data_IF_594420081064
#
_entry.id   IF_594420081064
#
_cell.length_a   1.000
_cell.length_b   1.000
_cell.length_c   1.000
_cell.angle_alpha   90.00
_cell.angle_beta   90.00
_cell.angle_gamma   90.00
#
_symmetry.space_group_name_H-M   'P 1'
#
loop_
_entity.id
_entity.type
_entity.pdbx_description
1 polymer ?
#
# COMPACT_ATOMS: atom_id res chain seq x y z
N UNK A 1 -5.84 3.87 -16.87
CA UNK A 1 -5.77 2.55 -16.63
C UNK A 1 -5.80 3.15 -15.17
N UNK A 2 -6.78 2.63 -14.49
CA UNK A 2 -7.36 2.54 -12.88
C UNK A 2 -6.55 1.27 -12.28
N UNK A 3 -5.61 1.64 -11.54
CA UNK A 3 -5.17 0.58 -10.92
C UNK A 3 -5.81 0.13 -10.00
N UNK A 4 -6.64 0.75 -9.31
CA UNK A 4 -7.67 -0.21 -8.38
C UNK A 4 -8.49 -1.47 -8.81
N UNK A 5 -8.48 -1.29 -10.41
CA UNK A 5 -9.17 -2.43 -11.13
C UNK A 5 -8.39 -3.39 -11.38
N UNK A 6 -7.11 -3.56 -11.54
CA UNK A 6 -6.58 -4.41 -11.59
C UNK A 6 -6.03 -4.65 -10.17
N UNK A 7 -5.97 -3.99 -8.77
CA UNK A 7 -5.76 -4.70 -7.98
C UNK A 7 -6.99 -5.33 -6.98
N UNK A 8 -8.33 -4.66 -7.63
CA UNK A 8 -9.47 -5.43 -7.70
C UNK A 8 -9.69 -7.59 -8.04
N UNK A 9 -9.05 -7.35 -9.22
CA UNK A 9 -8.38 -8.20 -9.71
C UNK A 9 -7.57 -9.57 -9.03
N UNK A 10 -6.42 -9.07 -8.80
CA UNK A 10 -5.58 -9.51 -8.02
C UNK A 10 -6.17 -9.87 -6.73
N UNK A 11 -6.56 -8.95 -5.53
CA UNK A 11 -7.19 -9.55 -4.36
C UNK A 11 -8.53 -9.94 -4.45
N UNK A 12 -9.20 -10.49 -5.31
CA UNK A 12 -10.36 -11.54 -5.45
C UNK A 12 -11.77 -10.09 -4.61
N UNK A 13 -11.43 -8.98 -5.12
CA UNK A 13 -12.45 -7.98 -4.98
C UNK A 13 -12.55 -7.92 -3.36
N UNK A 14 -11.54 -7.78 -2.74
CA UNK A 14 -11.30 -7.73 -1.15
C UNK A 14 -11.69 -6.06 -1.25
N UNK A 15 -12.36 -5.89 0.04
CA UNK A 15 -12.41 -4.16 0.38
C UNK A 15 -10.83 -4.03 1.05
N UNK A 16 -10.46 -4.78 2.55
CA UNK A 16 -9.10 -4.37 3.16
C UNK A 16 -8.12 -5.70 2.69
N UNK A 17 -7.46 -5.52 2.22
CA UNK A 17 -6.26 -6.33 1.76
C UNK A 17 -5.52 -6.69 3.15
N UNK A 18 -5.14 -7.84 4.08
CA UNK A 18 -3.81 -7.68 4.82
C UNK A 18 -2.47 -7.52 4.58
N UNK A 19 -2.08 -7.10 5.86
CA UNK A 19 -1.02 -5.81 5.74
C UNK A 19 0.18 -6.44 5.58
N UNK A 20 0.12 -7.90 5.72
CA UNK A 20 1.23 -9.06 5.10
C UNK A 20 1.59 -9.81 3.85
N UNK A 21 -0.12 -9.35 2.83
CA UNK A 21 0.03 -9.86 1.19
C UNK A 21 0.11 -8.38 1.32
N UNK A 22 0.44 -7.15 1.59
CA UNK A 22 0.71 -6.16 0.78
C UNK A 22 2.15 -6.04 0.79
N UNK A 23 3.05 -5.98 2.17
CA UNK A 23 3.92 -6.04 2.27
C UNK A 23 4.97 -7.14 1.55
N UNK A 24 4.45 -8.12 1.16
CA UNK A 24 4.79 -9.25 0.52
C UNK A 24 5.01 -8.93 -1.32
N UNK A 25 3.90 -8.10 -1.48
CA UNK A 25 3.35 -8.02 -2.73
C UNK A 25 4.45 -6.81 -3.33
N UNK A 26 4.16 -5.61 -2.91
CA UNK A 26 4.63 -4.52 -2.93
C UNK A 26 6.00 -3.69 -2.37
N UNK A 27 6.37 -4.64 -1.07
CA UNK A 27 7.29 -4.06 -0.24
C UNK A 27 8.39 -5.37 0.25
N UNK A 28 8.05 -6.17 -0.78
CA UNK A 28 9.36 -7.53 -0.44
C UNK A 28 10.32 -7.74 -0.18
N UNK A 29 10.88 -6.44 -0.44
CA UNK A 29 12.38 -5.73 0.46
C UNK A 29 12.68 -5.31 1.39
N UNK A 30 11.33 -5.68 2.48
CA UNK A 30 11.08 -5.05 3.78
C UNK A 30 10.49 -6.29 4.65
N UNK A 31 11.02 -6.36 5.82
CA UNK A 31 10.29 -7.50 6.66
C UNK A 31 8.84 -6.44 7.04
N UNK A 32 8.17 -7.48 7.30
CA UNK A 32 6.91 -7.11 7.74
C UNK A 32 6.87 -5.70 9.36
N UNK A 33 7.96 -6.12 10.20
CA UNK A 33 7.83 -5.25 11.39
C UNK A 33 8.38 -3.36 10.47
N UNK A 34 9.46 -4.05 9.48
CA UNK A 34 10.20 -2.69 9.29
C UNK A 34 8.99 -2.01 8.44
N UNK A 35 8.16 -2.82 7.46
CA UNK A 35 7.38 -1.97 6.65
C UNK A 35 6.06 -0.95 7.57
N UNK A 36 5.45 -2.46 8.75
CA UNK A 36 4.89 -1.38 10.15
C UNK A 36 5.39 -0.12 10.69
N UNK A 37 6.59 0.39 10.99
CA UNK A 37 7.41 1.00 11.55
C UNK A 37 7.48 2.26 10.49
N UNK A 38 7.72 2.12 8.74
CA UNK A 38 8.02 3.47 8.33
C UNK A 38 6.45 3.86 7.41
N UNK A 39 5.57 2.74 8.22
CA UNK A 39 4.03 3.31 7.71
C UNK A 39 4.29 3.96 8.71
N UNK A 40 4.11 3.54 9.94
CA UNK A 40 4.13 4.62 11.32
C UNK A 40 4.61 5.89 11.62
N UNK A 41 5.58 5.40 11.04
CA UNK A 41 6.55 6.79 10.98
C UNK A 41 6.24 7.70 10.13
N UNK A 42 5.13 7.89 8.76
CA UNK A 42 5.18 8.42 7.81
C UNK A 42 5.90 8.42 6.69
N UNK A 43 6.51 8.01 6.60
CA UNK A 43 8.11 7.33 5.47
C UNK A 43 7.44 6.56 4.51
N UNK A 44 6.27 6.05 4.73
CA UNK A 44 5.27 5.36 3.78
C UNK A 44 4.42 5.88 4.18
N UNK A 45 3.74 6.83 3.30
CA UNK A 45 2.60 7.15 2.99
C UNK A 45 1.54 6.71 2.81
N UNK A 46 1.00 5.43 3.38
CA UNK A 46 -0.06 4.37 3.00
C UNK A 46 -0.91 4.21 4.98
N UNK A 47 -2.29 4.52 4.21
CA UNK A 47 -3.10 4.24 5.72
C UNK A 47 -3.03 2.96 6.30
N UNK A 48 -3.21 2.05 7.14
CA UNK A 48 -3.41 1.31 7.76
C UNK A 48 -4.59 1.25 8.78
N UNK A 49 -6.03 0.20 8.28
CA UNK A 49 -7.06 0.00 8.76
C UNK A 49 -6.94 -0.94 9.40
N UNK A 50 -7.46 -1.13 10.88
CA UNK A 50 -7.84 -1.63 11.93
C UNK A 50 -9.19 -2.18 12.23
N UNK A 51 -9.64 -3.17 12.38
CA UNK A 51 -11.11 -3.42 13.09
C UNK A 51 -11.78 -2.72 14.24
N UNK A 52 -10.31 -2.55 14.80
CA UNK A 52 -10.88 -2.38 16.14
C UNK A 52 -9.87 -1.82 17.19
N UNK A 53 -9.96 -0.60 17.74
CA UNK A 53 -8.94 -0.09 19.13
C UNK A 53 -7.89 -1.09 19.77
N UNK A 54 -7.38 -2.01 19.16
CA UNK A 54 -6.44 -2.72 19.96
C UNK A 54 -5.06 -2.59 19.02
N UNK A 55 -3.97 -3.10 19.86
CA UNK A 55 -2.85 -3.19 18.91
C UNK A 55 -2.69 -4.52 18.84
N UNK A 56 -3.32 -5.21 18.95
CA UNK A 56 -3.21 -6.78 18.51
C UNK A 56 -4.56 -6.81 17.66
N UNK A 57 -5.28 -6.03 17.04
CA UNK A 57 -6.11 -5.88 15.68
C UNK A 57 -5.59 -6.42 14.76
N UNK A 58 -6.00 -7.17 13.90
CA UNK A 58 -6.00 -7.33 12.92
C UNK A 58 -5.53 -6.03 11.83
N UNK A 59 -4.31 -5.51 11.34
CA UNK A 59 -4.17 -4.56 10.13
C UNK A 59 -4.15 -5.04 8.82
N UNK A 60 -4.94 -3.97 7.96
CA UNK A 60 -4.88 -4.19 6.79
C UNK A 60 -4.85 -2.73 5.72
N UNK A 61 -4.68 -2.45 4.71
CA UNK A 61 -4.90 -1.76 3.87
C UNK A 61 -6.18 -1.80 3.16
N UNK A 62 -7.40 -0.41 2.74
CA UNK A 62 -8.03 -0.52 1.88
C UNK A 62 -7.38 -0.29 0.81
N UNK A 63 -8.52 -1.36 -0.18
CA UNK A 63 -8.05 -1.60 -1.37
C UNK A 63 -7.80 -0.04 -2.55
N UNK A 64 -8.72 1.15 -2.38
CA UNK A 64 -8.49 2.16 -3.07
C UNK A 64 -7.43 3.16 -2.40
N UNK A 65 -6.68 3.02 -0.90
CA UNK A 65 -5.81 3.58 -0.38
C UNK A 65 -4.43 2.94 -1.39
N UNK A 66 -4.58 1.59 -1.33
CA UNK A 66 -3.59 1.29 -2.26
C UNK A 66 -3.02 1.38 -3.49
N UNK A 67 -4.45 1.26 -4.14
CA UNK A 67 -4.06 2.21 -5.69
C UNK A 67 -3.96 3.64 -5.70
N UNK A 68 -4.31 4.66 -4.55
CA UNK A 68 -4.05 5.88 -4.98
C UNK A 68 -2.51 5.90 -4.42
N UNK A 69 -2.13 5.20 -3.40
CA UNK A 69 -0.80 5.42 -3.35
C UNK A 69 0.21 4.92 -4.32
N UNK A 70 -0.63 3.59 -5.31
CA UNK A 70 0.69 3.32 -6.39
C UNK A 70 0.53 4.45 -7.28
N UNK A 71 -0.75 5.10 -7.98
CA UNK A 71 -0.80 5.95 -8.68
C UNK A 71 0.21 7.18 -8.40
N UNK A 72 -0.15 7.73 -7.00
CA UNK A 72 0.88 8.57 -6.72
C UNK A 72 2.36 8.21 -6.95
N UNK A 73 2.88 6.98 -6.98
CA UNK A 73 4.23 6.78 -7.16
C UNK A 73 4.79 6.58 -8.88
N UNK A 74 3.91 6.20 -9.34
CA UNK A 74 3.51 5.80 -10.37
C UNK A 74 3.81 7.68 -11.32
N UNK A 75 3.12 8.32 -10.65
CA UNK A 75 3.18 10.03 -11.56
C UNK A 75 4.64 11.05 -11.10
N UNK A 76 5.31 10.66 -9.68
CA UNK A 76 6.68 10.76 -9.45
C UNK A 76 7.44 10.01 -10.27
N UNK A 77 7.73 9.05 -10.35
CA UNK A 77 8.65 8.55 -11.49
C UNK A 77 8.26 8.74 -13.09
N UNK A 78 6.91 9.54 -13.17
CA UNK A 78 6.97 9.69 -14.47
C UNK A 78 7.70 11.19 -14.74
N UNK A 79 7.41 12.19 -13.76
CA UNK A 79 7.96 13.13 -13.38
C UNK A 79 9.31 13.19 -13.71
N UNK A 80 9.90 12.42 -12.78
CA UNK A 80 11.82 12.01 -12.60
C UNK A 80 12.26 12.14 -13.88
N UNK A 81 11.86 11.01 -14.50
CA UNK A 81 12.06 10.11 -15.90
C UNK A 81 12.05 11.78 -16.82
N UNK A 82 11.02 12.50 -16.55
CA UNK A 82 10.79 13.40 -17.66
C UNK A 82 11.90 14.50 -17.42
N UNK A 83 12.02 15.02 -16.32
CA UNK A 83 12.88 15.60 -15.85
C UNK A 83 14.49 15.50 -15.77
N UNK A 84 14.51 14.56 -16.05
CA UNK A 84 16.11 13.55 -16.44
C UNK A 84 16.05 14.01 -18.32
N UNK A 85 15.33 14.26 -19.07
CA UNK A 85 15.39 14.50 -20.42
C UNK A 85 15.90 15.28 -20.52
#
# INVERSE_FOLDING_TARGET
MNTLFLLMAQYDGRAVVPVDAVCKDYFSHLTLPKFLRKVSSGEIDLPLVRSERSQKSAKGVHLSDLAAYLDKRREVALYERDAFK
#
